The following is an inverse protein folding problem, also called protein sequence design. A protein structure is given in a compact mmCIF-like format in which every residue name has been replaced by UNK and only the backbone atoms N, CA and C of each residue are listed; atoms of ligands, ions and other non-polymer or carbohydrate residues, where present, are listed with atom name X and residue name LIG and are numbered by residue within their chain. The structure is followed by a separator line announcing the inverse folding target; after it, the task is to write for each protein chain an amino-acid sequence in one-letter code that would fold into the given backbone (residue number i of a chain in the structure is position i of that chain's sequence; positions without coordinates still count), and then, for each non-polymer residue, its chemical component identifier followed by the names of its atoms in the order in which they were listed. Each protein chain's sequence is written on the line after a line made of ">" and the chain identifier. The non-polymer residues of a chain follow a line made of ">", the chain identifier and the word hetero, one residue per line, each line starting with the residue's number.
data_IF_871073821285
#
_entry.id   IF_871073821285
#
_cell.length_a   1.000
_cell.length_b   1.000
_cell.length_c   1.000
_cell.angle_alpha   90.00
_cell.angle_beta   90.00
_cell.angle_gamma   90.00
#
_symmetry.space_group_name_H-M   'P 1'
#
loop_
_entity.id
_entity.type
_entity.pdbx_description
1 polymer ?
#
# COMPACT_ATOMS: atom_id res chain seq x y z
N UNK A 1 -7.09 -19.42 -15.83
CA UNK A 1 -6.01 -18.65 -16.66
C UNK A 1 -4.73 -19.36 -16.02
N UNK A 2 -4.31 -20.61 -15.08
CA UNK A 2 -3.02 -21.59 -16.06
C UNK A 2 -3.57 -22.16 -17.10
N UNK A 3 -4.39 -23.11 -16.94
CA UNK A 3 -4.68 -23.88 -17.86
C UNK A 3 -5.06 -23.75 -19.15
N UNK A 4 -5.66 -22.48 -19.26
CA UNK A 4 -5.88 -21.78 -20.20
C UNK A 4 -4.24 -21.40 -21.17
N UNK A 5 -3.46 -20.40 -20.64
CA UNK A 5 -2.22 -20.46 -20.61
C UNK A 5 -1.50 -21.46 -21.14
N UNK A 6 -1.60 -22.79 -20.61
CA UNK A 6 -0.88 -24.04 -20.89
C UNK A 6 -1.74 -24.71 -22.03
N UNK A 7 -2.50 -24.67 -22.77
CA UNK A 7 -3.34 -24.54 -23.74
C UNK A 7 -3.16 -23.49 -24.84
N UNK A 8 -1.81 -22.38 -24.59
CA UNK A 8 -1.67 -21.05 -25.46
C UNK A 8 -2.22 -20.01 -25.90
N UNK A 9 -3.06 -20.11 -24.70
CA UNK A 9 -4.06 -18.92 -24.57
C UNK A 9 -3.53 -17.19 -24.04
N UNK A 10 -3.96 -16.59 -24.82
CA UNK A 10 -4.08 -14.88 -24.64
C UNK A 10 -4.74 -14.34 -23.84
N UNK A 11 -4.51 -12.67 -23.74
CA UNK A 11 -5.37 -12.13 -22.82
C UNK A 11 -6.16 -10.82 -24.40
N UNK A 12 -5.97 -11.12 -25.70
CA UNK A 12 -6.33 -10.22 -26.49
C UNK A 12 -7.66 -9.97 -26.98
N UNK A 13 -8.67 -11.17 -26.29
CA UNK A 13 -10.05 -10.66 -26.74
C UNK A 13 -10.30 -9.85 -25.22
N UNK A 14 -9.71 -9.61 -24.06
CA UNK A 14 -10.49 -9.03 -22.89
C UNK A 14 -9.35 -7.63 -22.79
N UNK A 15 -8.61 -7.72 -22.95
CA UNK A 15 -7.32 -6.80 -22.89
C UNK A 15 -7.94 -5.13 -22.40
N UNK A 16 -8.67 -4.92 -23.67
CA UNK A 16 -9.23 -3.64 -24.04
C UNK A 16 -10.20 -3.23 -22.87
N UNK A 17 -10.59 -4.56 -21.82
CA UNK A 17 -11.57 -4.19 -20.97
C UNK A 17 -11.02 -4.63 -19.15
N UNK A 18 -9.48 -4.61 -19.50
CA UNK A 18 -9.06 -4.76 -18.65
C UNK A 18 -8.71 -3.39 -17.57
N UNK A 19 -9.56 -2.93 -16.72
CA UNK A 19 -9.01 -2.40 -15.95
C UNK A 19 -8.10 -2.47 -14.49
N UNK A 20 -7.11 -3.42 -14.28
CA UNK A 20 -6.53 -3.96 -13.18
C UNK A 20 -4.92 -3.84 -13.14
N UNK A 21 -4.89 -4.34 -14.62
CA UNK A 21 -3.23 -4.46 -15.15
C UNK A 21 -3.16 -3.66 -16.01
N UNK A 22 -4.25 -2.80 -16.76
CA UNK A 22 -4.00 -2.32 -17.74
C UNK A 22 -3.34 -2.72 -19.07
N UNK A 23 -4.26 -3.67 -19.33
CA UNK A 23 -3.97 -4.39 -20.39
C UNK A 23 -2.59 -5.31 -20.23
N UNK A 24 -2.30 -5.82 -19.46
CA UNK A 24 -0.69 -6.21 -19.11
C UNK A 24 -1.40 -7.98 -19.71
N UNK A 25 0.03 -8.86 -19.06
CA UNK A 25 -0.37 -10.16 -19.74
C UNK A 25 -1.04 -11.26 -18.53
N UNK A 26 -1.52 -12.59 -19.03
CA UNK A 26 -2.40 -13.67 -18.35
C UNK A 26 -1.29 -13.86 -16.97
N UNK A 27 -0.07 -14.06 -17.47
CA UNK A 27 1.09 -14.01 -16.49
C UNK A 27 1.44 -13.27 -15.36
N UNK A 28 0.92 -12.17 -15.41
CA UNK A 28 0.70 -10.84 -14.44
C UNK A 28 -0.41 -10.85 -13.55
N UNK A 29 -1.67 -11.30 -14.24
CA UNK A 29 -2.73 -12.00 -13.90
C UNK A 29 -2.69 -12.91 -12.79
N UNK A 30 -1.65 -14.26 -13.31
CA UNK A 30 -1.53 -15.11 -12.15
C UNK A 30 -0.76 -14.66 -10.81
N UNK A 31 0.50 -14.10 -11.41
CA UNK A 31 0.78 -13.06 -10.16
C UNK A 31 -0.12 -12.43 -8.53
N UNK A 32 -1.11 -11.85 -9.77
CA UNK A 32 -1.93 -11.43 -8.73
C UNK A 32 -2.39 -11.98 -8.01
N UNK A 33 -3.00 -13.60 -8.91
CA UNK A 33 -4.00 -14.05 -8.14
C UNK A 33 -3.38 -15.04 -7.03
N UNK A 34 -1.86 -15.26 -7.09
CA UNK A 34 -0.89 -15.70 -6.42
C UNK A 34 -0.92 -14.94 -5.06
N UNK A 35 -0.69 -13.63 -5.07
CA UNK A 35 -0.11 -12.65 -4.24
C UNK A 35 -2.26 -12.37 -3.20
N UNK A 36 -2.66 -12.77 -3.97
CA UNK A 36 -4.01 -12.36 -3.51
C UNK A 36 -4.22 -14.33 -2.49
N UNK A 37 -4.03 -15.03 -3.12
CA UNK A 37 -3.82 -16.87 -2.29
C UNK A 37 -3.00 -16.12 -0.96
N UNK A 38 -1.71 -16.07 -1.31
CA UNK A 38 -1.32 -15.35 -0.23
C UNK A 38 -1.91 -14.72 0.73
N UNK A 39 -2.29 -13.69 0.67
CA UNK A 39 -2.88 -12.63 1.38
C UNK A 39 -4.79 -12.96 2.37
N UNK A 40 -4.81 -13.76 1.22
CA UNK A 40 -6.32 -14.66 2.03
C UNK A 40 -5.44 -15.79 3.11
N UNK A 41 -4.69 -16.31 2.68
CA UNK A 41 -3.87 -17.32 3.67
C UNK A 41 -3.70 -16.75 5.36
N UNK A 42 -2.97 -15.63 4.78
CA UNK A 42 -2.68 -14.83 6.22
C UNK A 42 -3.61 -14.72 6.83
N UNK A 43 -4.85 -13.66 6.44
CA UNK A 43 -5.59 -13.73 7.25
C UNK A 43 -6.57 -15.07 7.81
N UNK A 44 -6.37 -16.13 7.75
CA UNK A 44 -7.13 -17.18 7.70
C UNK A 44 -5.89 -17.64 8.94
N UNK A 45 -4.55 -17.31 9.29
CA UNK A 45 -3.79 -18.25 9.62
C UNK A 45 -3.85 -17.97 11.17
N UNK A 46 -4.37 -17.59 11.82
CA UNK A 46 -5.21 -17.83 13.19
C UNK A 46 -6.72 -18.30 13.60
N UNK A 47 -6.96 -18.43 12.75
CA UNK A 47 -8.14 -19.36 12.57
C UNK A 47 -7.99 -21.23 12.42
N UNK A 48 -7.13 -21.32 11.22
CA UNK A 48 -6.81 -22.23 10.35
C UNK A 48 -5.30 -22.31 9.92
N UNK A 49 -4.59 -22.61 10.77
CA UNK A 49 -3.00 -22.50 10.70
C UNK A 49 -2.87 -23.73 9.30
N UNK A 50 -3.10 -24.61 9.73
CA UNK A 50 -2.86 -25.53 8.64
C UNK A 50 -2.95 -25.00 6.94
N UNK A 51 -4.32 -24.82 7.10
CA UNK A 51 -5.14 -24.37 5.45
C UNK A 51 -3.96 -23.41 5.13
N UNK A 52 -4.04 -21.97 5.92
CA UNK A 52 -3.10 -21.23 5.85
C UNK A 52 -1.67 -21.20 5.55
N UNK A 53 -0.78 -22.06 6.17
CA UNK A 53 0.44 -23.00 5.98
C UNK A 53 0.45 -23.63 4.21
N UNK A 54 -0.12 -24.02 4.33
CA UNK A 54 -1.01 -24.73 2.32
C UNK A 54 -0.91 -24.21 1.55
N UNK A 55 -2.08 -23.19 1.88
CA UNK A 55 -2.12 -22.23 0.68
C UNK A 55 -0.84 -20.71 0.37
N UNK A 56 -0.47 -20.33 1.26
CA UNK A 56 0.87 -19.75 1.16
C UNK A 56 1.53 -20.63 0.48
N UNK A 57 2.09 -21.60 0.97
CA UNK A 57 3.33 -22.47 0.40
C UNK A 57 2.74 -22.68 -1.07
N UNK A 58 1.59 -22.99 -1.42
CA UNK A 58 0.79 -22.99 -2.60
C UNK A 58 1.39 -22.13 -3.71
N UNK A 59 0.85 -20.22 -3.02
CA UNK A 59 1.02 -19.21 -3.15
C UNK A 59 2.42 -18.75 -3.81
N UNK A 60 3.31 -19.26 -2.94
CA UNK A 60 4.52 -18.92 -3.45
C UNK A 60 5.66 -19.70 -3.97
N UNK A 61 5.32 -21.48 -4.31
CA UNK A 61 5.98 -22.05 -4.73
C UNK A 61 5.42 -22.67 -6.26
N UNK A 62 4.44 -21.10 -6.42
CA UNK A 62 4.25 -21.09 -8.09
C UNK A 62 5.15 -21.03 -9.01
N UNK A 63 5.33 -21.79 -10.38
CA UNK A 63 5.98 -20.90 -10.97
C UNK A 63 6.11 -19.70 -11.62
N UNK A 64 5.09 -18.78 -11.74
CA UNK A 64 4.58 -17.41 -12.20
C UNK A 64 5.07 -16.80 -10.89
N UNK A 65 5.42 -16.97 -9.95
CA UNK A 65 5.29 -16.81 -8.65
C UNK A 65 4.25 -15.58 -8.07
N UNK A 66 4.63 -14.19 -7.58
CA UNK A 66 3.96 -13.58 -6.35
C UNK A 66 4.19 -11.79 -7.21
N UNK A 67 3.92 -11.14 -7.37
CA UNK A 67 4.39 -9.62 -7.30
C UNK A 67 5.33 -9.23 -6.46
N UNK A 68 6.21 -8.75 -7.01
CA UNK A 68 7.49 -9.02 -6.40
C UNK A 68 8.30 -6.87 -6.84
N UNK A 69 8.08 -6.31 -8.01
CA UNK A 69 8.12 -5.49 -7.96
C UNK A 69 7.65 -4.21 -7.73
N UNK A 70 8.08 -3.14 -7.91
CA UNK A 70 7.04 -1.79 -7.26
C UNK A 70 6.25 -1.33 -8.68
N UNK A 71 6.80 -1.84 -9.86
CA UNK A 71 5.95 -1.74 -10.75
C UNK A 71 4.63 -2.40 -11.28
N UNK A 72 4.64 -3.82 -10.77
CA UNK A 72 3.76 -4.85 -10.27
C UNK A 72 2.63 -4.57 -9.60
N UNK A 73 2.78 -3.00 -9.09
CA UNK A 73 0.96 -3.31 -8.35
C UNK A 73 -0.06 -2.90 -9.52
N UNK A 74 -1.19 -3.95 -8.44
CA UNK A 74 -2.41 -4.03 -9.03
C UNK A 74 -3.30 -2.51 -8.56
N UNK A 75 -3.71 -2.18 -9.55
CA UNK A 75 -4.31 -0.63 -9.49
C UNK A 75 -5.49 -0.22 -10.63
N UNK A 76 -6.95 0.08 -10.11
CA UNK A 76 -8.01 0.39 -10.56
C UNK A 76 -7.36 1.66 -11.49
N UNK A 77 -7.47 1.94 -13.13
CA UNK A 77 -6.65 1.82 -13.89
C UNK A 77 -8.14 2.23 -15.05
N UNK A 78 -7.72 2.95 -15.76
CA UNK A 78 -9.07 2.95 -17.25
C UNK A 78 -9.26 4.53 -17.77
N UNK A 79 -9.16 4.48 -19.41
CA UNK A 79 -10.08 5.53 -19.68
C UNK A 79 -10.74 6.60 -19.20
N UNK A 80 -12.00 5.99 -18.53
CA UNK A 80 -12.68 6.81 -17.86
C UNK A 80 -12.37 6.73 -16.33
N UNK A 81 -11.10 6.55 -15.64
CA UNK A 81 -11.07 6.05 -14.37
C UNK A 81 -11.27 7.45 -13.96
N UNK A 82 -11.35 7.96 -12.94
CA UNK A 82 -11.21 9.00 -11.94
C UNK A 82 -10.71 8.44 -10.27
N UNK A 83 -9.63 8.91 -10.10
CA UNK A 83 -9.09 7.97 -8.09
C UNK A 83 -10.12 9.02 -7.12
N UNK A 84 -10.88 8.31 -7.05
CA UNK A 84 -11.96 8.36 -5.50
C UNK A 84 -11.27 9.34 -4.60
N UNK A 85 -10.19 9.00 -4.38
CA UNK A 85 -9.49 9.45 -3.32
C UNK A 85 -9.26 10.56 -3.64
N UNK A 86 -8.74 11.17 -4.45
CA UNK A 86 -8.69 12.83 -5.50
C UNK A 86 -9.91 13.47 -5.06
N UNK A 87 -10.90 13.13 -5.44
CA UNK A 87 -12.00 13.77 -5.41
C UNK A 87 -12.87 14.00 -3.89
N UNK A 88 -12.80 13.31 -3.08
CA UNK A 88 -12.94 12.95 -1.96
C UNK A 88 -12.02 13.93 -1.14
N UNK A 89 -10.58 14.28 -1.13
CA UNK A 89 -9.41 15.06 -1.00
C UNK A 89 -10.16 16.66 -1.27
N UNK A 90 -10.50 16.78 -2.50
CA UNK A 90 -11.32 17.83 -3.20
C UNK A 90 -12.30 18.83 -1.71
N UNK A 91 -13.07 18.00 -1.27
CA UNK A 91 -13.76 18.23 -0.33
C UNK A 91 -13.81 18.94 0.42
N UNK A 92 -12.20 19.22 1.01
CA UNK A 92 -11.67 20.22 2.34
C UNK A 92 -12.36 19.40 3.43
N UNK A 93 -12.71 18.27 3.59
CA UNK A 93 -12.98 17.39 5.07
C UNK A 93 -11.92 15.86 5.33
N UNK A 94 -11.22 15.50 4.32
CA UNK A 94 -10.24 14.87 4.78
C UNK A 94 -9.01 15.03 5.02
N UNK A 95 -8.55 14.90 6.14
CA UNK A 95 -6.81 14.87 6.60
C UNK A 95 -6.64 13.96 7.12
N UNK A 96 -5.27 14.24 7.81
CA UNK A 96 -4.52 13.04 7.98
C UNK A 96 -4.37 12.99 9.15
N UNK A 97 -4.66 11.51 9.90
CA UNK A 97 -5.09 11.24 11.29
C UNK A 97 -3.54 11.33 12.38
N UNK A 98 -3.61 11.68 13.72
CA UNK A 98 -2.69 12.15 14.65
C UNK A 98 -1.99 10.70 14.79
N UNK A 99 -2.71 9.62 14.57
CA UNK A 99 -1.72 8.23 14.55
C UNK A 99 -0.82 7.94 13.19
N UNK A 100 -1.47 8.55 12.47
CA UNK A 100 -0.37 8.70 10.65
C UNK A 100 0.61 9.67 11.18
N UNK A 101 -0.01 10.28 12.10
CA UNK A 101 1.24 11.54 12.31
C UNK A 101 2.75 11.58 13.19
N UNK A 102 2.14 10.87 14.50
CA UNK A 102 2.67 9.81 14.86
C UNK A 102 4.07 9.05 14.41
N UNK A 103 3.38 8.23 13.57
CA UNK A 103 4.30 7.02 13.21
C UNK A 103 5.43 7.88 11.92
N UNK A 104 4.49 8.81 10.37
CA UNK A 104 4.90 9.18 9.90
C UNK A 104 6.45 10.49 10.52
N UNK A 105 6.08 10.84 11.13
CA UNK A 105 6.81 11.94 12.07
C UNK A 105 8.05 11.37 12.49
N UNK A 106 7.52 10.52 13.72
CA UNK A 106 8.47 9.74 14.47
C UNK A 106 9.61 8.75 13.56
N UNK A 107 9.46 8.37 12.59
CA UNK A 107 10.24 7.64 12.14
C UNK A 107 10.70 8.50 10.88
N UNK A 108 10.45 9.83 10.79
CA UNK A 108 11.09 10.73 9.92
C UNK A 108 10.79 10.13 8.69
N UNK A 109 9.64 9.33 8.07
CA UNK A 109 9.23 8.38 7.22
C UNK A 109 9.46 9.60 5.42
N UNK A 110 10.24 9.40 4.68
CA UNK A 110 9.82 10.76 3.86
C UNK A 110 9.23 10.60 2.80
N UNK A 111 8.15 9.18 2.87
CA UNK A 111 7.13 9.02 2.35
C UNK A 111 5.67 9.85 2.72
N UNK A 112 5.70 10.31 3.80
CA UNK A 112 4.73 11.44 4.43
C UNK A 112 4.50 12.53 3.70
N UNK A 113 5.42 13.22 3.18
CA UNK A 113 4.99 14.02 2.04
C UNK A 113 4.82 13.88 0.78
N UNK A 114 5.03 12.73 0.31
CA UNK A 114 3.92 12.26 -1.06
C UNK A 114 2.57 11.60 -0.73
N UNK A 115 2.10 11.17 0.47
CA UNK A 115 1.02 11.06 0.99
C UNK A 115 0.05 12.48 1.32
N UNK A 116 0.88 13.09 1.89
CA UNK A 116 0.21 14.47 2.73
C UNK A 116 0.90 15.66 2.59
N UNK A 117 0.14 16.43 2.22
CA UNK A 117 0.72 18.14 1.73
C UNK A 117 1.18 18.61 3.97
N UNK A 118 1.93 19.31 4.04
CA UNK A 118 2.43 20.05 5.00
C UNK A 118 1.00 20.96 5.17
N UNK A 119 1.23 21.24 7.10
CA UNK A 119 -0.14 21.85 7.97
C UNK A 119 0.12 23.02 7.11
N UNK A 120 -1.13 23.50 6.97
CA UNK A 120 -1.01 25.58 7.09
C UNK A 120 -1.31 25.85 8.70
N UNK A 121 -1.10 25.46 9.10
CA UNK A 121 -1.45 25.81 10.70
C UNK A 121 0.09 26.95 11.16
N UNK A 122 0.02 27.95 11.78
CA UNK A 122 1.09 29.03 11.67
C UNK A 122 1.69 28.03 13.06
N UNK A 123 3.11 27.80 12.50
CA UNK A 123 4.01 27.18 13.60
C UNK A 123 4.72 25.64 13.35
N UNK A 124 3.79 25.86 12.32
CA UNK A 124 3.78 24.09 11.82
C UNK A 124 3.78 23.64 10.12
N UNK A 125 3.69 24.92 9.13
CA UNK A 125 3.78 24.70 8.18
C UNK A 125 4.94 24.14 7.18
N UNK A 126 5.70 23.48 8.29
CA UNK A 126 6.63 22.44 7.20
C UNK A 126 6.56 21.04 7.45
N UNK A 127 6.02 20.82 8.58
CA UNK A 127 5.29 19.63 9.47
C UNK A 127 4.09 18.72 8.68
N UNK A 128 4.08 17.74 8.72
CA UNK A 128 3.15 16.95 8.81
C UNK A 128 1.89 17.04 10.34
N UNK A 129 0.55 17.14 10.17
CA UNK A 129 0.06 17.22 11.47
C UNK A 129 -1.02 16.98 11.60
N UNK A 130 -1.69 15.79 12.01
CA UNK A 130 -2.80 14.90 12.09
C UNK A 130 -3.60 15.15 12.83
N UNK A 131 -5.43 14.82 13.08
CA UNK A 131 -6.36 14.82 13.28
C UNK A 131 -6.51 14.34 14.61
N UNK A 132 -6.39 14.73 16.38
CA UNK A 132 -6.72 13.28 17.00
C UNK A 132 -8.12 12.84 16.81
N UNK A 133 -8.38 11.40 17.17
CA UNK A 133 -9.66 11.09 16.62
C UNK A 133 -10.86 10.91 17.81
N UNK A 134 -11.77 11.54 17.73
CA UNK A 134 -12.58 11.56 19.04
C UNK A 134 -13.21 12.83 19.60
N UNK A 135 -12.79 14.00 19.55
CA UNK A 135 -12.72 15.01 19.89
C UNK A 135 -14.26 15.55 19.57
N UNK A 136 -14.83 16.12 20.63
CA UNK A 136 -15.63 16.64 20.90
C UNK A 136 -15.81 18.57 19.84
N UNK A 137 -16.48 18.02 18.61
CA UNK A 137 -16.52 19.24 18.11
C UNK A 137 -18.35 20.39 18.63
N UNK A 138 -18.16 21.54 19.15
CA UNK A 138 -19.18 22.40 19.32
C UNK A 138 -20.16 22.60 17.93
N UNK A 139 -20.93 22.50 18.21
CA UNK A 139 -21.95 23.14 17.19
C UNK A 139 -21.34 24.63 16.84
N UNK A 140 -21.21 25.44 15.72
CA UNK A 140 -21.03 26.34 15.35
C UNK A 140 -19.07 26.93 15.64
N UNK A 141 -18.39 25.58 15.77
CA UNK A 141 -17.17 26.30 16.12
C UNK A 141 -16.52 25.75 14.47
N UNK A 142 -15.45 27.21 14.65
CA UNK A 142 -14.56 27.28 13.23
C UNK A 142 -14.10 25.68 12.86
N UNK A 143 -13.92 25.44 11.84
CA UNK A 143 -13.15 23.71 11.43
C UNK A 143 -11.61 24.40 11.74
N UNK A 144 -11.25 24.19 12.62
CA UNK A 144 -9.84 24.30 13.47
C UNK A 144 -8.84 23.71 12.30
N UNK A 145 -9.51 22.14 12.21
CA UNK A 145 -8.48 21.21 11.69
C UNK A 145 -8.54 21.25 9.94
N UNK A 146 -9.00 22.46 9.34
CA UNK A 146 -8.55 22.65 8.19
C UNK A 146 -7.37 23.25 7.78
N UNK A 147 -6.53 23.58 8.51
CA UNK A 147 -5.07 23.79 8.98
C UNK A 147 -4.31 22.56 9.21
N UNK A 148 -4.71 21.74 9.39
CA UNK A 148 -4.34 20.23 9.15
C UNK A 148 -4.01 19.43 8.42
N UNK A 149 -2.67 18.60 8.25
CA UNK A 149 -2.49 18.05 6.64
C UNK A 149 -3.66 17.37 5.94
N UNK A 150 -3.60 17.82 4.39
CA UNK A 150 -4.24 17.08 3.67
C UNK A 150 -3.64 16.08 2.84
N UNK A 151 -4.72 15.28 1.82
CA UNK A 151 -4.07 14.41 1.29
C UNK A 151 -3.28 15.12 -0.17
N UNK A 152 -2.08 14.47 -0.48
CA UNK A 152 -1.57 15.29 -1.64
C UNK A 152 -1.98 15.36 -3.02
N UNK A 153 -2.73 16.03 -3.23
CA UNK A 153 -3.26 15.49 -4.93
C UNK A 153 -2.19 15.89 -6.04
N UNK A 154 -1.19 16.58 -5.85
CA UNK A 154 -0.14 16.34 -6.55
C UNK A 154 0.14 15.01 -6.81
N UNK A 155 0.58 14.20 -5.75
CA UNK A 155 1.04 12.96 -6.12
C UNK A 155 -0.64 11.88 -6.23
N UNK A 156 -0.98 11.75 -6.00
CA UNK A 156 -2.38 11.13 -5.69
C UNK A 156 -3.66 12.22 -6.42
N UNK A 157 -2.88 11.93 -7.66
CA UNK A 157 -4.13 12.70 -8.71
C UNK A 157 -5.25 11.86 -9.44
N UNK A 158 -6.45 12.48 -10.13
CA UNK A 158 -6.98 12.01 -10.45
C UNK A 158 -6.64 10.95 -11.23
N UNK A 159 -5.85 10.99 -12.37
CA UNK A 159 -5.06 9.54 -13.17
C UNK A 159 -4.24 8.81 -12.48
N UNK A 160 -3.87 8.98 -10.83
CA UNK A 160 -3.17 7.96 -10.16
C UNK A 160 -4.12 6.83 -10.03
N UNK A 161 -3.54 5.34 -10.12
CA UNK A 161 -4.55 4.35 -9.92
C UNK A 161 -5.10 3.69 -8.91
N UNK A 162 -6.22 3.53 -8.12
CA UNK A 162 -6.63 3.07 -7.08
C UNK A 162 -6.01 2.17 -6.71
N UNK A 163 -4.69 1.66 -5.58
CA UNK A 163 -3.87 0.30 -5.46
C UNK A 163 -4.93 -0.26 -4.87
N UNK A 164 -5.26 -1.57 -5.50
CA UNK A 164 -5.78 -2.54 -4.76
C UNK A 164 -4.69 -3.65 -3.58
N UNK A 165 -3.46 -3.96 -4.48
CA UNK A 165 -2.25 -4.40 -4.17
C UNK A 165 -0.94 -4.04 -4.50
N UNK A 166 -0.44 -3.70 -3.48
CA UNK A 166 1.26 -3.70 -3.94
C UNK A 166 2.64 -4.70 -3.87
N UNK A 167 3.37 -4.39 -4.57
CA UNK A 167 4.15 -5.73 -4.35
C UNK A 167 5.10 -5.48 -2.92
N UNK A 168 5.52 -4.19 -2.46
CA UNK A 168 5.48 -3.84 -1.46
C UNK A 168 4.50 -4.72 0.04
N UNK A 169 3.19 -4.59 -0.36
CA UNK A 169 2.18 -5.90 0.59
C UNK A 169 2.92 -6.83 0.22
N UNK A 170 3.28 -7.64 -0.39
CA UNK A 170 3.31 -8.86 -1.10
C UNK A 170 4.35 -9.53 -0.50
N UNK A 171 5.64 -8.75 -0.04
CA UNK A 171 6.96 -8.90 0.62
C UNK A 171 6.72 -9.06 2.48
N UNK A 172 5.70 -7.80 3.01
CA UNK A 172 5.54 -7.82 3.73
C UNK A 172 4.60 -9.54 4.66
N UNK A 173 3.62 -9.74 3.44
CA UNK A 173 3.05 -10.99 4.11
C UNK A 173 4.07 -12.05 3.84
N UNK A 174 5.23 -12.06 3.40
CA UNK A 174 5.85 -12.79 3.00
C UNK A 174 6.95 -12.88 3.88
N UNK A 175 7.27 -12.09 4.48
CA UNK A 175 8.13 -11.60 6.01
C UNK A 175 7.37 -12.72 7.24
N UNK A 176 5.21 -11.87 7.27
CA UNK A 176 4.49 -13.01 8.01
C UNK A 176 4.61 -14.35 7.99
N UNK A 177 4.70 -14.75 6.98
CA UNK A 177 4.60 -16.18 6.40
C UNK A 177 5.82 -16.96 6.50
N UNK A 178 6.98 -16.33 6.82
CA UNK A 178 8.23 -16.89 7.36
C UNK A 178 8.57 -16.99 8.68
N UNK A 179 7.99 -15.81 9.62
CA UNK A 179 8.23 -15.92 10.81
C UNK A 179 6.94 -16.83 11.52
N UNK A 180 6.14 -17.33 10.96
CA UNK A 180 4.68 -18.03 11.26
C UNK A 180 6.05 -19.13 10.59
N UNK A 181 6.54 -19.81 10.14
CA UNK A 181 7.17 -21.01 9.85
C UNK A 181 6.53 -21.42 8.53
N UNK A 182 5.93 -20.71 7.89
CA UNK A 182 5.22 -21.35 6.40
C UNK A 182 5.75 -21.77 5.06
N UNK A 183 7.24 -20.76 5.37
CA UNK A 183 8.34 -21.03 4.36
C UNK A 183 8.87 -21.14 4.81
N UNK A 184 10.47 -21.23 4.13
CA UNK A 184 11.81 -21.04 4.20
C UNK A 184 12.66 -19.61 3.95
N UNK A 185 11.90 -18.62 3.86
CA UNK A 185 12.73 -17.49 3.25
C UNK A 185 12.75 -16.87 4.88
N UNK A 186 13.89 -15.69 4.67
CA UNK A 186 14.56 -15.12 5.85
C UNK A 186 13.51 -14.15 6.19
N UNK A 187 12.54 -13.73 7.07
CA UNK A 187 11.32 -12.77 7.77
C UNK A 187 12.32 -11.71 7.31
N UNK A 188 13.58 -11.20 8.08
CA UNK A 188 14.21 -10.00 7.71
C UNK A 188 14.42 -9.60 6.22
N UNK A 189 14.79 -10.39 5.34
CA UNK A 189 15.46 -10.30 4.58
C UNK A 189 13.72 -9.68 3.60
N UNK A 190 12.60 -10.34 3.64
CA UNK A 190 11.65 -9.87 3.12
C UNK A 190 10.71 -8.54 3.92
N UNK A 191 10.75 -8.14 4.65
CA UNK A 191 11.02 -6.85 5.62
C UNK A 191 11.48 -6.48 5.07
N UNK A 192 13.07 -5.96 4.45
CA UNK A 192 13.65 -5.11 4.25
C UNK A 192 13.38 -4.82 2.66
N UNK A 193 12.96 -6.01 1.86
CA UNK A 193 12.07 -6.17 0.63
C UNK A 193 10.84 -5.45 0.60
N UNK A 194 10.06 -5.37 1.48
CA UNK A 194 8.67 -5.23 1.33
C UNK A 194 8.79 -3.16 1.52
N UNK A 195 9.99 -2.74 2.95
CA UNK A 195 9.98 -1.53 2.77
C UNK A 195 11.01 -0.78 1.51
N UNK A 196 11.66 -1.28 0.74
CA UNK A 196 12.75 -1.13 0.13
C UNK A 196 11.87 -0.80 -1.21
N UNK A 197 10.78 -1.68 -1.84
CA UNK A 197 9.28 -2.06 -2.30
C UNK A 197 9.09 -0.08 -2.52
N UNK A 198 7.98 -0.76 -1.32
CA UNK A 198 7.39 0.57 -0.71
C UNK A 198 8.47 1.95 -1.16
N UNK A 199 9.59 2.03 -1.20
CA UNK A 199 10.12 3.40 -1.13
C UNK A 199 10.48 3.86 -2.89
N UNK A 200 10.36 2.95 -3.47
CA UNK A 200 10.67 2.80 -4.68
C UNK A 200 9.10 2.99 -5.34
N UNK A 201 8.28 2.51 -5.10
CA UNK A 201 6.74 2.58 -5.33
C UNK A 201 6.16 3.95 -4.87
N UNK A 202 6.74 4.69 -3.87
CA UNK A 202 6.48 6.52 -4.00
C UNK A 202 7.65 7.60 -4.26
N UNK A 203 8.94 6.83 -4.98
CA UNK A 203 9.65 7.48 -5.70
C UNK A 203 10.75 8.49 -4.77
N UNK A 204 10.85 7.43 -3.23
CA UNK A 204 11.58 7.99 -2.39
C UNK A 204 13.08 7.23 -2.17
N UNK A 205 13.93 8.23 -2.17
CA UNK A 205 15.47 7.70 -2.03
C UNK A 205 15.30 7.60 0.21
N UNK A 206 16.28 6.47 0.78
CA UNK A 206 16.47 6.78 1.78
C UNK A 206 15.96 5.32 2.59
N UNK A 207 15.79 4.22 1.98
CA UNK A 207 15.14 2.97 2.33
C UNK A 207 16.24 2.22 2.79
N UNK A 208 17.29 2.22 2.89
CA UNK A 208 18.82 1.93 3.86
C UNK A 208 18.49 2.68 5.48
N UNK A 209 19.13 3.79 5.26
CA UNK A 209 18.74 4.82 6.14
C UNK A 209 17.61 4.83 7.07
N UNK A 210 16.60 4.32 6.50
CA UNK A 210 15.01 4.03 7.51
C UNK A 210 14.83 2.46 7.67
N UNK A 211 15.56 1.64 7.49
CA UNK A 211 15.52 0.24 7.66
C UNK A 211 17.14 0.05 8.87
N UNK A 212 17.88 1.24 8.96
CA UNK A 212 18.30 1.14 10.27
C UNK A 212 18.59 2.21 11.01
N UNK A 213 17.88 2.85 10.72
CA UNK A 213 17.05 3.91 12.18
C UNK A 213 16.45 3.41 13.36
N UNK A 214 17.18 3.92 14.33
CA UNK A 214 16.71 3.53 15.50
C UNK A 214 15.53 4.34 16.41
N UNK A 215 14.70 4.85 15.26
CA UNK A 215 13.82 5.97 15.35
C UNK A 215 12.43 5.07 15.31
N UNK A 216 11.47 5.72 16.57
CA UNK A 216 9.79 5.00 16.98
C UNK A 216 9.17 6.31 16.45
N UNK A 217 7.59 5.90 17.01
CA UNK A 217 6.70 6.63 16.91
C UNK A 217 6.83 8.00 17.46
N UNK A 218 6.41 9.25 16.94
CA UNK A 218 6.76 10.45 18.05
C UNK A 218 5.40 10.23 19.02
N UNK A 219 5.32 11.39 20.21
CA UNK A 219 4.27 11.30 20.80
C UNK A 219 2.95 12.44 20.06
N UNK A 220 1.96 12.63 20.60
CA UNK A 220 1.16 13.74 20.37
C UNK A 220 1.28 14.52 20.72
N UNK A 221 1.45 15.84 19.66
CA UNK A 221 1.48 17.39 20.12
C UNK A 221 0.59 18.02 20.47
#
# INVERSE_FOLDING_TARGET
>A
IREYLDEGGDNNKFKEYDMLTNGKTLKEWLKFANSLRLRLAMRISNVDATLAKDQATKALNDNQGVLEGARETIAVMGKNYINPLCAVAGWGEVYMNASMESIVNGYEDPRGKKWYNTALLEGYQKQLLGIPIGLPMKDGDANIYSFCSSLNTSTIGEKTGAVLMSAAEVWLLRAEAALRGYTKENPRTCYEYGVSTSFTQWDCAGASEYLESDKTPADYK
#
